data_IF_822612423156
#
_entry.id   IF_822612423156
#
_cell.length_a   1.000
_cell.length_b   1.000
_cell.length_c   1.000
_cell.angle_alpha   90.00
_cell.angle_beta   90.00
_cell.angle_gamma   90.00
#
_symmetry.space_group_name_H-M   'P 1'
#
loop_
_entity.id
_entity.type
_entity.pdbx_description
1 polymer ?
#
# COMPACT_ATOMS: atom_id res chain seq x y z
N UNK A 1 20.65 36.82 -22.53
CA UNK A 1 20.42 38.08 -23.11
C UNK A 1 19.35 37.02 -24.76
N UNK A 2 20.56 36.59 -25.35
CA UNK A 2 20.48 36.38 -26.76
C UNK A 2 19.40 34.82 -26.57
N UNK A 3 19.43 33.99 -26.31
CA UNK A 3 19.03 32.79 -25.62
C UNK A 3 17.73 32.56 -25.56
N UNK A 4 17.42 33.57 -23.91
CA UNK A 4 16.31 34.09 -23.43
C UNK A 4 14.70 34.93 -24.22
N UNK A 5 15.60 35.33 -25.05
CA UNK A 5 14.84 36.64 -26.04
C UNK A 5 14.36 35.82 -27.19
N UNK A 6 14.77 34.52 -28.17
CA UNK A 6 14.91 33.81 -28.49
C UNK A 6 13.99 32.69 -27.97
N UNK A 7 13.71 32.26 -26.57
CA UNK A 7 12.84 31.57 -25.77
C UNK A 7 11.67 32.30 -25.65
N UNK A 8 11.44 33.37 -25.60
CA UNK A 8 10.46 34.36 -25.33
C UNK A 8 9.95 34.67 -26.94
N UNK A 9 10.13 34.56 -28.00
CA UNK A 9 9.89 34.89 -29.12
C UNK A 9 9.01 33.67 -29.45
N UNK A 10 10.11 32.20 -29.37
CA UNK A 10 9.50 31.00 -29.86
C UNK A 10 7.94 30.57 -29.10
N UNK A 11 7.91 31.36 -27.54
CA UNK A 11 6.59 30.95 -26.52
C UNK A 11 5.19 31.60 -27.25
N UNK A 12 5.99 33.50 -27.85
CA UNK A 12 4.71 34.00 -28.70
C UNK A 12 4.33 33.18 -29.75
N UNK A 13 5.27 32.65 -30.76
CA UNK A 13 4.72 32.08 -31.81
C UNK A 13 3.84 30.98 -31.48
N UNK A 14 4.42 30.43 -30.75
CA UNK A 14 3.39 28.76 -30.12
C UNK A 14 2.20 29.29 -29.84
N UNK A 15 1.94 30.47 -29.11
CA UNK A 15 0.28 31.05 -28.68
C UNK A 15 -0.50 31.88 -29.55
N UNK A 16 0.48 32.35 -30.40
CA UNK A 16 -0.30 32.73 -31.72
C UNK A 16 -0.77 31.98 -32.51
N UNK A 17 0.14 30.32 -32.89
CA UNK A 17 -0.38 29.42 -33.64
C UNK A 17 -1.48 28.42 -33.40
N UNK A 18 -1.85 28.67 -31.48
CA UNK A 18 -3.22 27.84 -31.47
C UNK A 18 -4.01 28.65 -31.75
N UNK A 19 -3.92 30.23 -31.76
CA UNK A 19 -5.32 31.25 -31.66
C UNK A 19 -5.14 31.27 -33.21
N UNK A 20 -4.45 30.68 -34.26
CA UNK A 20 -5.49 30.71 -35.45
C UNK A 20 -5.93 29.38 -36.00
N UNK A 21 -6.39 28.47 -35.43
CA UNK A 21 -6.85 26.85 -35.68
C UNK A 21 -8.35 27.05 -35.17
N UNK A 22 -9.64 27.74 -34.54
CA UNK A 22 -10.53 27.36 -33.84
C UNK A 22 -11.82 28.36 -34.68
N UNK A 23 -12.33 28.28 -35.89
CA UNK A 23 -13.31 27.86 -36.27
C UNK A 23 -14.00 27.60 -37.94
N UNK A 24 -14.62 26.83 -38.21
CA UNK A 24 -14.88 26.37 -39.67
C UNK A 24 -16.31 27.40 -40.27
N UNK A 25 -16.83 27.98 -41.77
CA UNK A 25 -17.04 28.75 -42.11
C UNK A 25 -18.83 28.30 -42.54
N UNK A 26 -19.79 29.18 -42.22
CA UNK A 26 -20.89 29.80 -43.35
C UNK A 26 -21.61 30.92 -43.35
N UNK A 27 -21.72 31.88 -44.52
CA UNK A 27 -22.35 31.99 -45.03
C UNK A 27 -24.25 32.47 -45.17
N UNK A 28 -24.38 33.84 -46.17
CA UNK A 28 -25.73 33.86 -46.78
C UNK A 28 -25.99 35.62 -46.13
N UNK A 29 -26.35 36.22 -47.05
CA UNK A 29 -26.64 36.57 -47.84
C UNK A 29 -26.99 38.09 -48.29
N UNK A 30 -26.98 38.47 -49.63
CA UNK A 30 -27.31 39.61 -50.97
C UNK A 30 -28.28 40.35 -50.08
N UNK A 31 -28.67 41.86 -50.86
CA UNK A 31 -28.23 42.26 -52.08
C UNK A 31 -28.12 43.42 -52.35
N UNK A 32 -26.93 44.17 -53.18
CA UNK A 32 -27.80 45.10 -54.26
C UNK A 32 -27.71 46.44 -54.45
N UNK A 33 -26.99 47.06 -55.56
CA UNK A 33 -27.43 48.06 -56.02
C UNK A 33 -26.52 49.12 -57.16
N UNK A 34 -26.41 48.59 -57.97
CA UNK A 34 -25.49 49.96 -58.92
C UNK A 34 -25.47 51.14 -59.21
N UNK A 35 -24.49 51.76 -59.44
CA UNK A 35 -24.69 52.97 -60.27
C UNK A 35 -23.60 53.66 -60.42
N UNK A 36 -22.63 54.16 -61.46
CA UNK A 36 -21.80 54.68 -62.26
C UNK A 36 -21.52 55.70 -62.15
N UNK A 37 -20.18 56.53 -62.49
CA UNK A 37 -19.89 57.89 -63.25
C UNK A 37 -19.41 58.84 -62.61
N UNK A 38 -18.47 58.80 -62.98
CA UNK A 38 -17.71 60.52 -63.93
C UNK A 38 -18.03 61.90 -63.42
N UNK A 39 -16.67 62.65 -63.11
CA UNK A 39 -16.65 64.16 -63.19
C UNK A 39 -16.03 65.06 -62.56
N UNK A 40 -14.38 65.44 -62.89
CA UNK A 40 -13.52 66.58 -62.62
C UNK A 40 -14.48 67.86 -61.78
N UNK A 41 -13.39 68.02 -60.90
CA UNK A 41 -13.17 69.91 -61.13
C UNK A 41 -12.76 70.48 -60.16
N UNK A 42 -11.84 71.13 -59.75
CA UNK A 42 -11.73 72.04 -58.92
C UNK A 42 -11.83 73.32 -57.81
N UNK A 43 -11.10 73.04 -56.57
CA UNK A 43 -10.82 74.43 -55.53
C UNK A 43 -11.81 74.53 -54.37
N UNK A 44 -11.87 74.31 -53.38
CA UNK A 44 -12.77 74.91 -52.78
C UNK A 44 -11.62 75.09 -50.88
N UNK A 45 -11.02 76.14 -50.15
CA UNK A 45 -10.87 76.00 -49.09
C UNK A 45 -11.54 76.34 -47.82
N UNK A 46 -12.27 75.48 -47.34
CA UNK A 46 -12.86 75.49 -46.15
C UNK A 46 -13.43 74.86 -44.87
N UNK A 47 -12.97 74.14 -43.66
CA UNK A 47 -13.76 73.03 -42.89
C UNK A 47 -13.21 72.21 -42.22
N UNK A 48 -13.05 71.88 -41.74
CA UNK A 48 -12.72 71.09 -40.39
C UNK A 48 -13.75 69.88 -40.36
N UNK A 49 -13.76 68.59 -40.48
CA UNK A 49 -14.47 67.59 -40.27
C UNK A 49 -13.69 66.61 -39.44
N UNK A 50 -13.90 66.38 -38.54
CA UNK A 50 -13.56 65.01 -37.46
C UNK A 50 -13.59 63.61 -38.26
N UNK A 51 -12.77 63.18 -38.30
CA UNK A 51 -12.69 62.05 -38.98
C UNK A 51 -13.20 60.84 -37.21
N UNK A 52 -14.09 60.49 -37.30
CA UNK A 52 -14.60 59.74 -36.47
C UNK A 52 -13.64 58.21 -35.59
N UNK A 53 -13.36 57.76 -34.79
CA UNK A 53 -12.54 56.63 -34.62
C UNK A 53 -12.89 55.35 -34.86
N UNK A 54 -11.83 54.74 -36.10
CA UNK A 54 -12.24 53.08 -36.04
C UNK A 54 -12.32 52.69 -34.04
N UNK A 55 -12.95 51.32 -34.71
CA UNK A 55 -13.18 51.29 -33.57
C UNK A 55 -11.85 50.37 -32.38
N UNK A 56 -11.51 50.27 -31.25
CA UNK A 56 -10.22 49.43 -30.92
C UNK A 56 -10.35 48.43 -31.06
N UNK A 57 -9.31 47.52 -32.12
CA UNK A 57 -9.26 46.36 -31.98
C UNK A 57 -8.90 45.57 -30.80
N UNK A 58 -9.24 44.69 -29.98
CA UNK A 58 -9.14 44.30 -28.79
C UNK A 58 -7.78 43.96 -28.20
N UNK A 59 -6.87 44.54 -28.91
CA UNK A 59 -5.42 44.01 -28.71
C UNK A 59 -4.59 45.28 -28.68
N UNK A 60 -5.30 46.47 -28.87
CA UNK A 60 -4.43 48.18 -29.27
C UNK A 60 -3.95 48.29 -27.89
N UNK A 61 -4.20 48.18 -27.00
CA UNK A 61 -3.38 48.31 -25.37
C UNK A 61 -2.56 47.37 -25.23
N UNK A 62 -2.65 45.81 -25.78
CA UNK A 62 -1.75 44.90 -26.03
C UNK A 62 -0.27 45.68 -26.61
N UNK A 63 -0.74 45.64 -27.68
CA UNK A 63 0.50 46.56 -28.94
C UNK A 63 1.12 47.72 -28.35
N UNK A 64 -0.01 48.58 -27.32
CA UNK A 64 0.96 49.63 -26.50
C UNK A 64 1.60 49.57 -25.52
N UNK A 65 1.12 48.74 -24.95
CA UNK A 65 1.73 48.06 -23.89
C UNK A 65 2.92 46.81 -24.09
N UNK A 66 3.13 46.52 -25.08
CA UNK A 66 4.38 46.01 -26.43
C UNK A 66 5.48 47.13 -26.66
N UNK A 67 4.89 48.16 -27.19
CA UNK A 67 5.41 49.18 -27.85
C UNK A 67 6.27 50.23 -26.87
N UNK A 68 5.17 50.20 -25.68
CA UNK A 68 5.92 50.97 -24.12
C UNK A 68 7.05 49.72 -23.44
N UNK A 69 7.19 48.90 -23.87
CA UNK A 69 7.65 48.00 -23.10
C UNK A 69 9.21 47.74 -24.32
N UNK A 70 8.82 47.64 -25.31
CA UNK A 70 9.97 47.76 -26.38
C UNK A 70 11.07 48.55 -26.27
N UNK A 71 10.75 50.18 -26.08
CA UNK A 71 11.02 51.58 -26.06
C UNK A 71 11.84 51.18 -24.42
N UNK A 72 10.75 51.24 -23.30
CA UNK A 72 11.74 50.66 -21.49
C UNK A 72 12.96 49.72 -22.23
N UNK A 73 12.74 48.83 -22.73
CA UNK A 73 13.80 47.90 -22.84
C UNK A 73 14.81 47.81 -23.98
N UNK A 74 15.01 49.03 -24.56
CA UNK A 74 15.92 49.20 -25.15
C UNK A 74 16.93 50.52 -25.17
N UNK A 75 16.74 50.87 -23.74
CA UNK A 75 17.92 51.59 -23.02
C UNK A 75 19.18 51.24 -22.60
N UNK A 76 20.22 51.65 -22.64
CA UNK A 76 21.48 50.74 -22.09
C UNK A 76 21.30 50.58 -20.87
N UNK A 77 20.50 51.45 -20.10
CA UNK A 77 20.13 50.60 -18.34
C UNK A 77 19.28 49.65 -18.18
N UNK A 78 18.33 49.82 -19.29
CA UNK A 78 17.59 48.69 -18.95
C UNK A 78 18.24 46.99 -19.76
N UNK A 79 18.98 47.38 -20.21
CA UNK A 79 19.95 46.05 -20.66
C UNK A 79 20.38 45.63 -19.26
N UNK A 80 20.98 46.91 -18.19
CA UNK A 80 21.89 45.98 -17.33
C UNK A 80 20.63 45.94 -16.13
N UNK A 81 19.35 46.69 -15.91
CA UNK A 81 18.56 45.61 -15.44
C UNK A 81 18.32 44.37 -15.61
N UNK A 82 17.88 44.23 -17.03
CA UNK A 82 17.49 42.77 -17.63
C UNK A 82 18.57 41.88 -17.37
N UNK A 83 19.98 42.40 -16.81
CA UNK A 83 20.75 41.11 -16.61
C UNK A 83 20.56 41.20 -15.22
N UNK A 84 20.84 41.76 -14.59
CA UNK A 84 20.29 41.71 -13.35
C UNK A 84 19.25 40.34 -12.91
N UNK A 85 17.92 40.93 -13.58
CA UNK A 85 17.01 40.45 -13.32
C UNK A 85 17.33 38.62 -13.69
N UNK A 86 17.72 38.33 -15.33
CA UNK A 86 18.13 37.36 -15.37
C UNK A 86 18.95 36.57 -14.46
N UNK A 87 20.53 36.99 -14.25
CA UNK A 87 20.74 36.75 -12.99
C UNK A 87 20.74 36.05 -11.56
N UNK A 88 19.73 37.07 -11.39
CA UNK A 88 18.26 36.69 -10.00
C UNK A 88 18.02 35.25 -10.44
N UNK A 89 17.21 35.42 -12.25
CA UNK A 89 16.36 34.11 -11.95
C UNK A 89 16.93 32.61 -12.13
N UNK A 90 18.29 32.91 -12.76
CA UNK A 90 19.50 32.08 -12.82
C UNK A 90 19.55 31.03 -11.56
N UNK A 91 20.07 32.39 -10.59
CA UNK A 91 20.17 31.85 -9.07
C UNK A 91 19.12 31.35 -8.17
N UNK A 92 17.95 32.04 -8.45
CA UNK A 92 16.93 31.51 -7.99
C UNK A 92 16.50 29.97 -8.21
N UNK A 93 16.65 29.60 -9.43
CA UNK A 93 16.60 28.39 -10.16
C UNK A 93 17.95 27.52 -9.59
N UNK A 94 19.10 27.58 -9.88
CA UNK A 94 20.20 27.15 -9.23
C UNK A 94 19.99 26.48 -7.96
N UNK A 95 19.35 27.33 -7.03
CA UNK A 95 19.79 27.46 -5.58
C UNK A 95 17.89 26.17 -5.78
N UNK A 96 17.13 26.28 -6.22
CA UNK A 96 15.98 25.36 -6.01
C UNK A 96 16.19 23.90 -7.23
N UNK A 97 17.20 23.89 -7.85
CA UNK A 97 17.85 22.77 -8.38
C UNK A 97 18.61 21.88 -7.55
N UNK A 98 19.84 22.96 -6.53
CA UNK A 98 20.35 22.31 -5.69
C UNK A 98 19.77 21.99 -4.90
N UNK A 99 18.58 22.37 -3.94
CA UNK A 99 17.70 22.09 -3.29
C UNK A 99 16.73 20.99 -3.78
N UNK A 100 16.70 20.69 -4.67
CA UNK A 100 16.04 19.55 -5.66
C UNK A 100 16.94 18.09 -5.48
N UNK A 101 18.51 18.79 -5.81
CA UNK A 101 18.71 17.62 -5.68
C UNK A 101 19.54 17.09 -4.57
N UNK A 102 19.65 18.12 -3.66
CA UNK A 102 19.88 17.62 -1.81
C UNK A 102 18.21 16.82 -1.43
N UNK A 103 17.64 16.90 -1.87
CA UNK A 103 16.00 16.54 -1.54
C UNK A 103 16.22 14.67 -2.14
N UNK A 104 16.12 15.00 -3.57
CA UNK A 104 16.71 13.52 -4.11
C UNK A 104 17.35 12.60 -3.39
N UNK A 105 18.49 13.02 -3.06
CA UNK A 105 19.63 12.61 -2.55
C UNK A 105 19.54 12.16 -1.15
N UNK A 106 18.14 12.63 -0.37
CA UNK A 106 17.80 12.34 0.61
C UNK A 106 16.87 11.21 0.61
N UNK A 107 16.11 10.74 -0.47
CA UNK A 107 14.64 10.13 -0.44
C UNK A 107 15.55 9.18 -1.12
N UNK A 108 16.33 9.11 -1.75
CA UNK A 108 17.21 8.07 -2.37
C UNK A 108 17.98 7.09 -1.36
N UNK A 109 18.29 8.10 -0.52
CA UNK A 109 19.01 6.88 0.89
C UNK A 109 17.93 6.44 1.72
N UNK A 110 17.02 7.18 1.99
CA UNK A 110 16.30 5.93 2.80
C UNK A 110 14.88 5.17 2.11
N UNK A 111 15.04 5.11 0.31
CA UNK A 111 13.82 4.04 -0.35
C UNK A 111 15.41 2.86 -0.78
N UNK A 112 16.75 3.33 -0.37
CA UNK A 112 17.75 1.79 -0.84
C UNK A 112 17.88 1.54 0.27
N UNK A 113 17.05 0.98 1.54
CA UNK A 113 17.54 0.16 2.50
C UNK A 113 16.45 -0.96 2.01
N UNK A 114 17.88 -2.21 1.83
CA UNK A 114 16.63 -3.48 1.49
C UNK A 114 15.97 -4.07 2.99
N UNK A 115 14.60 -4.63 3.11
CA UNK A 115 14.66 -5.08 4.12
C UNK A 115 15.14 -6.64 4.91
N UNK A 116 15.66 -7.68 4.25
CA UNK A 116 16.26 -8.97 4.29
C UNK A 116 16.97 -8.41 4.72
N UNK A 117 18.63 -7.84 4.21
CA UNK A 117 19.78 -7.65 4.98
C UNK A 117 19.78 -5.76 5.00
N UNK A 118 20.07 -5.57 6.66
CA UNK A 118 19.96 -4.40 7.09
C UNK A 118 21.25 -3.85 7.42
N UNK A 119 21.42 -2.70 7.70
CA UNK A 119 22.55 -2.00 8.65
C UNK A 119 21.94 -2.00 9.82
N UNK A 120 22.29 -2.63 10.78
CA UNK A 120 22.27 -2.07 12.43
C UNK A 120 23.76 -1.60 13.12
N UNK A 121 23.00 -0.62 13.97
CA UNK A 121 24.22 -0.12 14.73
C UNK A 121 23.64 -0.72 16.23
N UNK A 122 25.11 -1.23 16.88
CA UNK A 122 25.04 -2.02 17.77
C UNK A 122 25.22 -0.79 19.16
N UNK A 123 24.96 -1.52 20.42
CA UNK A 123 24.95 -0.63 21.28
C UNK A 123 26.07 -0.07 21.71
N UNK A 124 27.34 -0.24 21.28
CA UNK A 124 28.54 0.29 20.74
C UNK A 124 28.88 1.25 19.54
N UNK A 125 28.04 1.51 18.99
CA UNK A 125 27.89 2.42 18.14
C UNK A 125 28.64 1.74 16.74
N UNK A 126 29.10 0.57 16.75
CA UNK A 126 29.63 -0.08 15.41
C UNK A 126 28.38 -0.25 14.17
N UNK A 127 28.67 0.00 13.45
CA UNK A 127 27.69 -0.38 11.85
C UNK A 127 28.35 -1.51 11.40
N UNK A 128 27.17 -2.88 11.89
CA UNK A 128 26.97 -3.64 11.46
C UNK A 128 25.63 -4.18 10.25
N UNK A 129 26.55 -5.33 9.56
CA UNK A 129 25.19 -5.64 8.48
C UNK A 129 24.25 -7.01 8.83
N UNK A 130 23.48 -6.77 9.65
CA UNK A 130 22.23 -7.51 10.20
C UNK A 130 21.92 -8.52 8.99
N UNK A 131 21.87 -9.28 8.60
CA UNK A 131 21.51 -10.49 7.90
C UNK A 131 20.88 -11.74 8.49
N UNK A 132 20.11 -11.64 9.91
CA UNK A 132 19.91 -12.92 10.33
C UNK A 132 18.47 -14.02 9.63
N UNK A 133 17.57 -13.00 8.94
CA UNK A 133 16.61 -13.27 8.26
C UNK A 133 17.11 -14.76 7.25
N UNK A 134 18.37 -13.73 6.31
CA UNK A 134 18.56 -14.59 5.16
C UNK A 134 19.18 -16.13 5.80
N UNK A 135 19.72 -16.04 6.92
CA UNK A 135 20.49 -16.50 7.26
C UNK A 135 19.49 -18.23 7.86
N UNK A 136 18.96 -17.42 8.44
CA UNK A 136 17.02 -18.58 8.82
C UNK A 136 16.89 -19.04 7.83
N UNK A 137 16.64 -18.71 6.77
CA UNK A 137 15.71 -18.75 5.55
C UNK A 137 17.01 -20.24 4.77
N UNK A 138 18.39 -19.52 4.65
CA UNK A 138 19.09 -20.63 4.10
C UNK A 138 19.85 -21.90 5.09
N UNK A 139 19.25 -21.24 6.34
CA UNK A 139 18.95 -22.78 7.54
C UNK A 139 18.05 -23.53 7.31
N UNK A 140 16.94 -23.21 6.78
CA UNK A 140 15.37 -23.69 6.51
C UNK A 140 15.79 -24.81 5.11
N UNK A 141 16.36 -23.89 4.46
CA UNK A 141 16.58 -24.74 3.17
C UNK A 141 17.29 -25.95 3.28
N UNK A 142 18.89 -25.32 3.73
CA UNK A 142 20.37 -26.81 3.75
C UNK A 142 20.03 -27.96 5.11
N UNK A 143 18.96 -27.67 6.26
CA UNK A 143 19.07 -27.98 7.14
C UNK A 143 17.93 -28.70 7.48
N UNK A 144 16.76 -28.92 6.35
CA UNK A 144 15.46 -29.49 6.68
C UNK A 144 15.24 -30.26 5.94
N UNK A 145 14.34 -31.39 5.22
CA UNK A 145 13.64 -32.08 4.48
C UNK A 145 13.38 -31.07 3.60
N UNK A 146 13.09 -31.50 2.27
CA UNK A 146 12.50 -30.92 1.42
C UNK A 146 10.43 -30.46 1.24
N UNK A 147 10.19 -31.56 1.79
CA UNK A 147 8.91 -31.76 2.12
C UNK A 147 8.17 -31.02 3.50
N UNK A 148 9.57 -30.66 4.12
CA UNK A 148 8.79 -29.80 5.24
C UNK A 148 7.82 -28.27 5.43
N UNK A 149 6.98 -28.58 6.09
CA UNK A 149 6.23 -27.37 5.69
C UNK A 149 6.51 -26.71 7.20
N UNK A 150 6.84 -25.24 6.43
CA UNK A 150 6.99 -24.28 8.16
C UNK A 150 5.38 -23.87 8.51
N UNK A 151 5.35 -23.25 9.66
CA UNK A 151 4.40 -22.41 10.06
C UNK A 151 4.75 -20.98 10.46
N UNK A 152 4.36 -19.57 10.12
CA UNK A 152 4.69 -18.49 10.10
C UNK A 152 3.46 -17.56 10.42
N UNK A 153 4.14 -16.15 10.33
CA UNK A 153 2.95 -15.44 10.14
C UNK A 153 3.00 -14.90 8.84
N UNK A 154 2.01 -13.99 8.45
CA UNK A 154 1.61 -14.64 6.61
C UNK A 154 2.72 -13.41 5.89
N UNK A 155 3.07 -12.02 6.44
CA UNK A 155 3.97 -11.24 6.36
C UNK A 155 5.21 -11.68 5.34
N UNK A 156 5.97 -13.13 5.86
CA UNK A 156 6.89 -13.81 4.88
C UNK A 156 6.79 -15.05 4.41
N UNK A 157 5.28 -14.77 4.35
CA UNK A 157 5.28 -16.30 3.27
C UNK A 157 6.06 -16.56 1.88
N UNK A 158 6.51 -15.39 1.18
CA UNK A 158 6.54 -15.45 -0.01
C UNK A 158 7.95 -15.65 0.21
N UNK A 159 8.76 -15.26 1.09
CA UNK A 159 10.32 -15.24 1.75
C UNK A 159 10.68 -16.23 2.22
N UNK A 160 10.16 -17.19 2.91
CA UNK A 160 10.17 -18.55 3.06
C UNK A 160 9.56 -19.54 1.83
N UNK A 161 9.15 -19.79 0.98
CA UNK A 161 8.62 -19.94 0.17
C UNK A 161 10.21 -19.71 -1.06
N UNK A 162 10.60 -18.66 -1.49
CA UNK A 162 11.39 -17.98 -2.14
C UNK A 162 12.90 -18.42 -2.12
N UNK A 163 12.94 -17.88 -0.58
CA UNK A 163 14.53 -18.09 -0.39
C UNK A 163 14.45 -19.58 0.39
N UNK A 164 14.15 -20.10 1.52
CA UNK A 164 14.18 -21.11 2.01
C UNK A 164 13.64 -22.34 1.16
N UNK A 165 13.24 -22.07 0.34
CA UNK A 165 12.53 -23.60 -0.89
C UNK A 165 11.75 -24.27 0.26
N UNK A 166 10.90 -24.23 0.94
CA UNK A 166 9.71 -24.90 2.01
C UNK A 166 8.48 -24.73 1.57
N UNK A 167 7.57 -25.41 2.08
CA UNK A 167 6.60 -25.18 1.96
C UNK A 167 5.56 -24.87 3.30
N UNK A 168 5.49 -23.45 2.87
CA UNK A 168 4.81 -22.28 3.88
C UNK A 168 3.63 -22.51 3.70
N UNK A 169 2.78 -22.24 5.28
CA UNK A 169 1.44 -21.99 5.52
C UNK A 169 0.80 -20.90 5.49
N UNK A 170 1.98 -19.70 5.43
CA UNK A 170 1.67 -18.23 4.74
C UNK A 170 1.39 -17.96 4.02
N UNK A 171 0.96 -17.26 3.01
CA UNK A 171 0.51 -16.42 1.91
C UNK A 171 0.37 -15.23 2.29
N UNK A 172 1.16 -14.52 1.74
CA UNK A 172 0.93 -12.93 1.80
C UNK A 172 -0.08 -12.33 0.64
N UNK A 173 -0.38 -13.18 -0.25
CA UNK A 173 -1.68 -12.82 -0.92
C UNK A 173 -2.90 -12.53 -0.19
N UNK A 174 -3.35 -13.38 1.03
CA UNK A 174 -4.38 -12.78 1.88
C UNK A 174 -5.54 -13.20 1.50
N UNK A 175 -5.31 -14.14 0.73
CA UNK A 175 -6.99 -14.30 0.28
C UNK A 175 -8.11 -15.28 0.88
N UNK A 176 -7.29 -16.26 1.63
CA UNK A 176 -8.30 -16.98 2.46
C UNK A 176 -8.27 -16.25 4.03
N UNK A 177 -9.06 -15.64 4.19
CA UNK A 177 -9.07 -15.18 5.69
C UNK A 177 -9.38 -15.78 6.55
N UNK A 178 -10.12 -16.95 6.18
CA UNK A 178 -9.91 -17.96 7.83
C UNK A 178 -9.20 -18.74 8.03
N UNK A 179 -8.15 -19.15 7.03
CA UNK A 179 -6.65 -19.92 7.04
C UNK A 179 -5.72 -18.68 8.18
N UNK A 180 -5.66 -17.55 7.29
CA UNK A 180 -4.97 -16.74 8.72
C UNK A 180 -5.34 -16.18 10.22
N UNK A 181 -6.50 -16.61 9.90
CA UNK A 181 -7.25 -16.54 11.53
C UNK A 181 -7.10 -17.65 12.10
N UNK A 182 -6.56 -18.93 11.41
CA UNK A 182 -6.27 -20.55 12.06
C UNK A 182 -4.95 -20.09 12.24
N UNK A 183 -3.98 -19.32 11.47
CA UNK A 183 -2.81 -19.00 11.83
C UNK A 183 -2.18 -17.96 13.20
N UNK A 184 -3.30 -17.43 12.65
CA UNK A 184 -3.21 -16.31 14.32
C UNK A 184 -3.90 -17.24 15.96
N UNK A 185 -4.57 -17.43 15.41
CA UNK A 185 -5.34 -18.75 16.69
C UNK A 185 -4.02 -19.73 16.80
N UNK A 186 -3.64 -20.10 16.52
CA UNK A 186 -2.20 -20.98 16.70
C UNK A 186 -1.19 -19.98 17.36
N UNK A 187 -0.64 -19.15 16.88
CA UNK A 187 0.18 -18.16 17.08
C UNK A 187 -0.19 -17.66 18.97
N UNK A 188 -1.38 -17.12 19.11
CA UNK A 188 -2.02 -16.02 20.26
C UNK A 188 -2.56 -17.35 20.97
N UNK A 189 -3.19 -18.59 20.67
CA UNK A 189 -3.77 -19.12 21.32
C UNK A 189 -2.81 -20.17 22.93
N UNK A 190 -3.16 -20.70 23.61
CA UNK A 190 -2.24 -21.17 24.63
C UNK A 190 -1.60 -22.40 24.19
N UNK A 191 -0.26 -22.85 24.49
CA UNK A 191 0.75 -23.59 24.40
C UNK A 191 0.34 -25.03 23.88
N UNK A 192 -0.68 -25.65 24.57
CA UNK A 192 -1.09 -26.82 24.30
C UNK A 192 -1.93 -27.06 23.00
N UNK A 193 -3.46 -26.82 23.26
CA UNK A 193 -4.07 -25.90 21.78
C UNK A 193 -3.34 -25.88 21.03
N UNK A 194 -2.77 -24.85 20.61
CA UNK A 194 -1.80 -24.76 19.62
C UNK A 194 -1.25 -25.94 18.94
N UNK A 195 -0.49 -26.57 19.86
CA UNK A 195 0.20 -27.88 19.45
C UNK A 195 -0.69 -28.91 18.69
N UNK A 196 -1.64 -28.71 19.71
CA UNK A 196 -2.74 -29.72 18.98
C UNK A 196 -2.62 -29.70 17.16
N UNK A 197 -3.23 -28.33 17.22
CA UNK A 197 -3.50 -27.68 15.91
C UNK A 197 -2.17 -28.17 15.50
N UNK A 198 -1.14 -27.90 15.34
CA UNK A 198 0.53 -27.56 14.47
C UNK A 198 1.00 -29.30 13.97
N UNK A 199 0.68 -29.98 14.94
CA UNK A 199 1.07 -31.10 14.72
C UNK A 199 0.85 -32.03 14.00
N UNK A 200 -0.68 -31.32 13.22
CA UNK A 200 -1.03 -31.59 12.24
C UNK A 200 -0.65 -30.85 10.71
N UNK A 201 -0.53 -29.86 10.93
CA UNK A 201 -0.09 -28.06 9.54
C UNK A 201 0.94 -28.32 9.13
N UNK A 202 1.92 -28.56 10.10
CA UNK A 202 3.66 -28.01 10.44
C UNK A 202 4.17 -29.01 11.07
N UNK A 203 5.43 -29.08 10.48
CA UNK A 203 6.66 -29.63 10.91
C UNK A 203 7.83 -28.61 11.55
N UNK A 204 8.05 -27.37 10.95
CA UNK A 204 8.21 -26.10 11.88
C UNK A 204 7.60 -25.26 12.12
N UNK A 205 7.98 -23.75 12.85
CA UNK A 205 8.07 -22.89 13.45
C UNK A 205 8.93 -22.09 13.34
N UNK A 206 8.59 -20.67 12.24
CA UNK A 206 9.62 -20.07 12.54
C UNK A 206 8.99 -18.62 12.96
N UNK A 207 9.82 -18.05 13.91
CA UNK A 207 9.27 -16.83 15.10
C UNK A 207 10.49 -15.75 14.52
N UNK A 208 9.53 -14.30 14.65
CA UNK A 208 10.98 -12.92 14.53
C UNK A 208 10.84 -12.59 15.70
N UNK A 209 11.86 -12.48 16.68
CA UNK A 209 12.01 -11.89 17.78
C UNK A 209 13.22 -11.00 18.09
N UNK A 210 12.84 -10.31 17.09
CA UNK A 210 14.00 -9.03 16.75
C UNK A 210 13.93 -7.63 17.65
N UNK A 211 12.77 -6.95 18.17
CA UNK A 211 12.26 -6.21 18.87
C UNK A 211 12.27 -5.03 17.69
N UNK A 212 11.51 -3.95 17.59
CA UNK A 212 10.96 -2.81 16.65
C UNK A 212 10.23 -3.42 16.02
N UNK A 213 8.91 -3.87 15.84
CA UNK A 213 7.82 -4.77 15.22
C UNK A 213 8.29 -6.52 14.82
N UNK A 214 8.78 -7.09 15.96
CA UNK A 214 8.56 -8.62 15.63
C UNK A 214 7.61 -8.90 15.63
N UNK A 215 7.17 -10.63 16.09
CA UNK A 215 6.08 -11.16 15.87
C UNK A 215 5.16 -11.13 17.25
N UNK A 216 5.81 -10.54 18.21
CA UNK A 216 5.10 -10.35 19.81
C UNK A 216 4.51 -9.16 19.55
N UNK A 217 5.71 -7.90 19.14
CA UNK A 217 4.91 -6.90 18.93
C UNK A 217 3.65 -6.65 17.96
N UNK A 218 3.82 -7.46 17.23
CA UNK A 218 2.81 -7.84 16.07
C UNK A 218 1.46 -8.83 16.74
N UNK A 219 1.65 -9.31 17.50
CA UNK A 219 0.36 -10.31 18.29
C UNK A 219 -0.86 -9.99 18.59
N UNK A 220 -0.44 -8.78 19.30
CA UNK A 220 -2.10 -8.30 19.27
C UNK A 220 -3.13 -8.24 18.36
N UNK A 221 -2.82 -7.70 16.90
CA UNK A 221 -3.33 -7.72 15.85
C UNK A 221 -3.21 -9.18 15.33
N UNK A 222 -2.76 -10.10 15.47
CA UNK A 222 -2.98 -11.49 15.27
C UNK A 222 -3.65 -12.33 15.96
N UNK A 223 -4.00 -11.66 17.51
CA UNK A 223 -5.35 -12.00 18.09
C UNK A 223 -6.60 -11.55 17.94
N UNK A 224 -6.92 -10.36 17.50
CA UNK A 224 -7.76 -9.74 16.47
C UNK A 224 -8.20 -10.59 15.79
N UNK A 225 -6.90 -10.47 14.96
CA UNK A 225 -7.36 -11.42 13.51
C UNK A 225 -8.19 -12.94 13.73
N UNK A 226 -7.40 -13.45 14.50
CA UNK A 226 -8.34 -14.96 15.15
C UNK A 226 -9.56 -14.69 15.77
N UNK A 227 -9.73 -13.79 16.81
CA UNK A 227 -10.93 -13.52 17.47
C UNK A 227 -11.65 -13.42 16.44
N UNK A 228 -11.92 -12.86 15.40
CA UNK A 228 -12.92 -12.61 13.93
C UNK A 228 -13.80 -13.57 13.44
N UNK A 229 -12.77 -14.62 13.55
CA UNK A 229 -13.15 -15.77 13.27
C UNK A 229 -13.54 -16.81 14.11
N UNK A 230 -12.73 -17.32 14.77
CA UNK A 230 -12.65 -17.89 16.02
C UNK A 230 -12.84 -16.96 17.21
N UNK A 231 -14.81 -17.01 17.98
CA UNK A 231 -15.21 -16.46 18.31
C UNK A 231 -15.19 -16.69 20.14
N UNK A 232 -14.40 -17.71 20.48
CA UNK A 232 -13.86 -18.78 21.27
C UNK A 232 -12.28 -17.87 21.91
N UNK A 233 -11.56 -16.96 21.06
CA UNK A 233 -10.36 -16.86 21.44
C UNK A 233 -10.47 -16.06 22.17
N UNK A 234 -10.78 -15.05 22.18
CA UNK A 234 -11.36 -13.74 23.07
C UNK A 234 -12.84 -13.85 23.33
N UNK A 235 -13.06 -14.40 24.56
CA UNK A 235 -14.87 -14.60 24.75
C UNK A 235 -15.07 -13.12 25.60
N UNK A 236 -16.44 -12.85 24.99
CA UNK A 236 -16.80 -11.13 25.38
C UNK A 236 -15.79 -9.97 25.10
N UNK A 237 -14.58 -10.15 24.28
CA UNK A 237 -13.93 -9.39 23.61
C UNK A 237 -13.54 -9.25 22.36
N UNK A 238 -14.49 -8.48 21.62
CA UNK A 238 -14.22 -8.45 20.22
C UNK A 238 -12.89 -7.82 19.64
N UNK A 239 -12.14 -6.89 20.36
CA UNK A 239 -10.96 -6.32 20.45
C UNK A 239 -9.81 -7.21 20.77
N UNK A 240 -10.04 -7.85 21.63
CA UNK A 240 -8.79 -8.71 22.03
C UNK A 240 -7.81 -8.15 23.08
N UNK A 241 -8.47 -7.08 23.66
CA UNK A 241 -7.94 -6.27 24.57
C UNK A 241 -6.77 -6.32 25.37
N UNK A 242 -7.17 -8.13 26.46
CA UNK A 242 -6.76 -8.83 27.26
C UNK A 242 -5.34 -9.45 26.86
N UNK A 243 -5.12 -9.26 25.22
CA UNK A 243 -4.10 -9.95 24.50
C UNK A 243 -3.15 -8.70 24.56
N UNK A 244 -2.40 -8.50 25.49
CA UNK A 244 -1.31 -7.49 25.00
C UNK A 244 -0.17 -7.28 26.05
N UNK A 245 0.96 -6.70 25.86
CA UNK A 245 1.77 -6.47 27.02
C UNK A 245 1.63 -5.51 27.85
N UNK A 246 1.42 -5.56 29.37
CA UNK A 246 1.25 -4.95 30.40
C UNK A 246 2.37 -3.37 30.49
N UNK A 247 1.94 -1.93 30.95
CA UNK A 247 2.66 -1.30 31.26
C UNK A 247 4.13 -1.13 31.66
N UNK A 248 4.24 -2.59 32.30
CA UNK A 248 5.68 -2.90 33.72
C UNK A 248 6.43 -3.66 31.95
N UNK A 249 5.43 -3.88 31.03
CA UNK A 249 6.45 -4.31 30.01
C UNK A 249 6.15 -5.96 30.27
N UNK A 250 5.49 -6.47 31.24
CA UNK A 250 5.06 -8.01 31.19
C UNK A 250 3.99 -8.32 30.28
N UNK A 251 3.89 -9.65 30.18
CA UNK A 251 3.18 -9.98 29.17
C UNK A 251 2.18 -10.51 29.97
N UNK A 252 0.47 -9.71 29.06
CA UNK A 252 -0.86 -10.41 30.40
C UNK A 252 -0.71 -11.68 30.56
N UNK A 253 -1.65 -12.18 31.15
CA UNK A 253 -2.39 -13.87 31.75
C UNK A 253 -2.39 -14.64 30.45
N UNK A 254 -2.83 -13.92 29.19
CA UNK A 254 -3.41 -14.50 27.78
C UNK A 254 -2.07 -14.59 27.14
N UNK A 255 -1.71 -13.32 26.95
CA UNK A 255 -0.44 -13.91 26.14
C UNK A 255 1.15 -14.25 26.41
N UNK A 256 0.84 -14.16 27.89
CA UNK A 256 1.89 -15.78 28.79
C UNK A 256 1.79 -16.64 28.35
N UNK A 257 0.38 -17.03 28.20
CA UNK A 257 0.15 -18.26 27.65
C UNK A 257 0.27 -19.44 26.56
N UNK A 258 -0.10 -17.83 25.52
CA UNK A 258 0.01 -18.32 24.21
C UNK A 258 1.42 -18.53 23.62
N UNK A 259 1.21 -19.54 22.56
CA UNK A 259 2.54 -20.30 22.25
C UNK A 259 3.66 -19.67 21.13
N UNK A 260 2.79 -18.16 20.92
CA UNK A 260 4.19 -17.19 20.24
C UNK A 260 4.90 -16.43 21.29
N UNK A 261 4.57 -16.25 22.56
CA UNK A 261 5.47 -15.62 23.76
C UNK A 261 6.35 -16.67 24.31
N UNK A 262 5.32 -17.94 24.52
CA UNK A 262 6.48 -19.09 24.99
C UNK A 262 7.51 -19.05 23.85
N UNK A 263 7.83 -19.52 22.41
CA UNK A 263 8.47 -19.81 21.75
C UNK A 263 9.69 -18.35 21.53
N UNK A 264 8.54 -17.24 21.02
CA UNK A 264 9.61 -15.76 21.05
C UNK A 264 10.71 -15.71 22.27
N UNK A 265 10.30 -16.14 23.56
CA UNK A 265 10.83 -15.70 24.97
C UNK A 265 11.41 -16.54 25.07
N UNK A 266 11.47 -18.16 24.78
CA UNK A 266 12.14 -19.18 25.21
C UNK A 266 13.51 -19.25 25.72
N UNK A 267 14.12 -19.22 26.69
CA UNK A 267 15.48 -19.08 27.87
C UNK A 267 15.93 -18.04 28.06
N UNK A 268 14.67 -16.96 27.19
CA UNK A 268 15.49 -15.22 27.53
C UNK A 268 14.39 -14.91 28.49
N UNK A 269 13.49 -15.57 28.92
CA UNK A 269 12.60 -14.85 30.04
C UNK A 269 11.78 -16.06 31.06
N UNK A 270 12.18 -15.78 31.96
CA UNK A 270 11.79 -17.31 33.46
C UNK A 270 10.19 -17.39 33.21
N UNK A 271 9.48 -16.20 32.45
CA UNK A 271 7.99 -16.55 32.06
C UNK A 271 7.40 -17.26 31.54
N UNK A 272 8.51 -17.62 30.54
CA UNK A 272 8.22 -18.48 29.20
C UNK A 272 8.48 -20.01 29.37
N UNK A 273 7.57 -20.95 29.34
CA UNK A 273 7.40 -22.26 29.58
C UNK A 273 7.32 -22.74 28.29
N UNK A 274 8.11 -24.00 27.53
CA UNK A 274 7.84 -24.65 26.49
C UNK A 274 8.26 -25.88 26.59
N UNK A 275 7.34 -26.52 26.53
CA UNK A 275 7.26 -27.99 26.65
C UNK A 275 8.51 -28.70 25.51
N UNK A 276 9.30 -29.30 25.82
CA UNK A 276 10.69 -29.57 25.15
C UNK A 276 10.27 -30.96 24.53
N UNK A 277 9.10 -31.84 25.80
CA UNK A 277 8.54 -33.34 24.30
C UNK A 277 7.97 -32.78 23.03
N UNK A 278 7.57 -31.19 23.04
CA UNK A 278 6.44 -30.70 21.98
C UNK A 278 7.51 -30.23 20.73
N UNK A 279 8.45 -29.23 21.38
CA UNK A 279 9.15 -28.24 20.68
C UNK A 279 10.27 -28.53 21.26
N UNK A 280 11.45 -28.21 19.57
CA UNK A 280 12.80 -28.25 19.75
C UNK A 280 13.12 -27.22 19.68
N UNK A 281 13.89 -25.86 19.96
CA UNK A 281 14.44 -25.02 19.40
C UNK A 281 16.47 -25.40 18.37
N UNK A 282 15.89 -25.42 17.05
CA UNK A 282 16.84 -26.04 16.25
C UNK A 282 18.21 -24.80 15.48
N UNK A 283 17.42 -23.79 15.84
CA UNK A 283 17.74 -22.85 15.21
C UNK A 283 17.85 -21.46 15.75
N UNK A 284 18.86 -20.52 16.26
CA UNK A 284 18.44 -19.19 16.52
C UNK A 284 19.93 -18.46 15.89
N UNK A 285 19.26 -17.33 15.20
CA UNK A 285 20.12 -16.46 14.04
C UNK A 285 21.17 -15.60 15.17
N UNK A 286 21.96 -15.34 14.84
CA UNK A 286 23.36 -14.33 15.37
C UNK A 286 22.98 -13.35 16.52
N UNK A 287 22.39 -12.36 16.16
CA UNK A 287 21.26 -11.37 16.49
C UNK A 287 20.31 -11.66 17.54
N UNK A 288 19.91 -12.65 17.07
CA UNK A 288 18.16 -13.06 17.79
C UNK A 288 17.16 -12.62 17.14
N UNK A 289 17.18 -11.99 15.73
CA UNK A 289 16.17 -11.68 15.09
C UNK A 289 15.03 -12.71 14.47
N UNK A 290 16.07 -14.21 14.28
CA UNK A 290 14.83 -14.85 14.27
C UNK A 290 15.32 -16.06 14.95
N UNK A 291 14.28 -17.53 14.95
CA UNK A 291 14.02 -18.60 15.89
C UNK A 291 13.04 -19.27 15.07
N UNK A 292 13.86 -20.80 15.41
CA UNK A 292 13.06 -21.58 14.65
C UNK A 292 13.08 -22.51 15.33
N UNK A 293 12.07 -23.22 15.59
CA UNK A 293 11.55 -24.81 16.38
C UNK A 293 11.01 -25.74 15.52
N UNK A 294 11.67 -26.93 16.05
CA UNK A 294 10.88 -27.87 15.31
C UNK A 294 9.96 -28.70 16.30
N UNK A 295 8.68 -29.15 15.51
CA UNK A 295 7.76 -29.27 16.06
C UNK A 295 7.66 -31.48 16.23
N UNK A 296 7.56 -31.54 17.46
CA UNK A 296 8.01 -33.07 17.88
C UNK A 296 6.65 -33.85 17.71
N UNK A 297 6.68 -35.30 17.50
CA UNK A 297 4.97 -35.72 17.63
C UNK A 297 4.30 -35.06 16.57
N UNK A 298 5.03 -34.74 15.36
CA UNK A 298 3.52 -34.37 14.01
C UNK A 298 3.31 -35.88 13.39
N UNK A 299 2.11 -35.45 13.25
CA UNK A 299 1.02 -36.90 12.60
C UNK A 299 1.62 -36.86 11.14
N UNK A 300 2.37 -38.00 10.98
CA UNK A 300 2.52 -38.56 9.86
C UNK A 300 1.12 -38.99 8.91
N UNK A 301 -0.28 -39.07 9.25
CA UNK A 301 -1.14 -39.76 9.17
C UNK A 301 -2.04 -38.23 8.29
N UNK A 302 -1.38 -37.41 8.94
CA UNK A 302 -1.85 -36.13 8.55
C UNK A 302 -0.96 -35.58 7.11
N UNK A 303 -0.07 -35.72 7.50
CA UNK A 303 0.94 -35.51 6.03
C UNK A 303 0.74 -36.05 5.23
N UNK A 304 0.69 -37.28 4.98
CA UNK A 304 0.24 -37.86 4.12
C UNK A 304 -1.07 -37.86 3.46
N UNK A 305 -1.95 -37.66 4.26
CA UNK A 305 -3.26 -37.15 3.64
C UNK A 305 -3.07 -36.13 3.03
N UNK A 306 -2.54 -34.65 3.78
CA UNK A 306 -2.24 -33.38 2.63
C UNK A 306 -1.43 -33.68 1.42
N UNK A 307 -0.25 -34.37 1.29
CA UNK A 307 0.63 -34.88 0.30
C UNK A 307 -0.34 -36.02 -0.64
N UNK A 308 -1.15 -36.49 -0.89
CA UNK A 308 -2.54 -37.68 -1.16
C UNK A 308 -2.83 -36.45 -2.34
N UNK A 309 -2.50 -36.67 -3.67
CA UNK A 309 -3.43 -35.58 -4.70
C UNK A 309 -5.01 -36.12 -4.66
N UNK A 310 -5.56 -37.69 -4.47
CA UNK A 310 -6.58 -37.70 -4.30
C UNK A 310 -7.54 -36.44 -3.25
N UNK A 311 -6.82 -36.21 -2.41
CA UNK A 311 -7.65 -35.24 -1.37
C UNK A 311 -7.31 -33.68 -1.89
N UNK A 312 -6.93 -33.31 -3.17
CA UNK A 312 -6.98 -31.94 -3.44
C UNK A 312 -8.64 -31.65 -4.34
N UNK A 313 -8.89 -30.66 -4.16
CA UNK A 313 -10.35 -30.43 -4.73
C UNK A 313 -9.78 -29.44 -6.25
N UNK A 314 -10.09 -30.00 -7.31
CA UNK A 314 -9.44 -29.21 -8.50
C UNK A 314 -11.12 -28.87 -8.89
N UNK A 315 -11.25 -27.68 -9.74
CA UNK A 315 -12.43 -27.20 -9.74
C UNK A 315 -12.82 -27.86 -11.06
N UNK A 316 -12.09 -28.82 -12.12
CA UNK A 316 -12.13 -28.76 -13.13
C UNK A 316 -11.25 -30.18 -13.62
N UNK A 317 -11.70 -31.71 -13.85
CA UNK A 317 -10.53 -32.49 -14.29
C UNK A 317 -9.48 -31.61 -15.03
N UNK A 318 -8.33 -31.99 -14.50
CA UNK A 318 -7.39 -31.78 -15.48
C UNK A 318 -7.28 -30.27 -15.29
N UNK A 319 -7.46 -29.54 -14.52
CA UNK A 319 -7.21 -28.35 -14.08
C UNK A 319 -5.86 -28.24 -13.37
N UNK A 320 -5.25 -26.60 -13.41
CA UNK A 320 -4.02 -26.47 -12.99
C UNK A 320 -3.99 -26.12 -11.26
N UNK A 321 -5.08 -25.68 -10.62
CA UNK A 321 -5.45 -25.01 -10.15
C UNK A 321 -6.25 -26.39 -9.29
N UNK A 322 -5.53 -26.90 -8.17
CA UNK A 322 -6.02 -28.31 -7.09
C UNK A 322 -5.85 -27.26 -5.84
N UNK A 323 -6.35 -26.79 -5.04
CA UNK A 323 -6.23 -26.29 -3.71
C UNK A 323 -6.42 -27.91 -2.88
N UNK A 324 -5.19 -27.66 -2.06
CA UNK A 324 -5.31 -28.58 -0.98
C UNK A 324 -6.62 -28.64 0.12
N UNK A 325 -6.68 -29.52 0.92
CA UNK A 325 -7.69 -29.63 1.76
C UNK A 325 -7.23 -29.65 3.41
N UNK A 326 -7.97 -29.01 4.26
CA UNK A 326 -7.03 -29.61 5.54
C UNK A 326 -7.20 -30.76 6.20
N UNK A 327 -6.40 -31.48 6.74
CA UNK A 327 -6.82 -32.85 7.19
C UNK A 327 -7.84 -32.92 7.92
N UNK A 328 -8.76 -34.21 7.73
CA UNK A 328 -9.11 -34.58 9.11
C UNK A 328 -9.70 -34.53 10.06
N UNK A 329 -8.02 -34.57 10.88
CA UNK A 329 -7.85 -34.38 12.53
C UNK A 329 -8.11 -33.03 13.17
N UNK A 330 -8.52 -31.71 11.89
CA UNK A 330 -8.91 -30.38 12.51
C UNK A 330 -9.82 -30.00 11.62
N UNK A 331 -11.06 -31.04 12.01
CA UNK A 331 -12.38 -31.01 11.49
C UNK A 331 -12.94 -29.81 12.84
N UNK A 332 -12.59 -30.48 13.95
CA UNK A 332 -13.17 -30.03 14.92
C UNK A 332 -12.78 -28.64 15.13
N UNK A 333 -11.27 -28.08 15.01
CA UNK A 333 -11.40 -26.84 15.03
C UNK A 333 -11.75 -25.80 14.13
N UNK A 334 -12.10 -26.69 12.95
CA UNK A 334 -12.56 -25.72 11.60
C UNK A 334 -13.74 -25.58 12.00
N UNK A 335 -14.55 -26.83 12.88
CA UNK A 335 -15.96 -26.27 12.68
C UNK A 335 -16.32 -25.14 14.11
N UNK A 336 -15.67 -24.77 14.80
CA UNK A 336 -15.66 -23.11 15.31
C UNK A 336 -15.60 -22.23 14.63
N UNK A 337 -15.14 -22.06 13.29
CA UNK A 337 -15.01 -20.66 12.51
C UNK A 337 -16.39 -20.18 12.36
N UNK A 338 -16.20 -19.03 12.12
CA UNK A 338 -17.72 -17.65 11.41
C UNK A 338 -17.25 -17.17 10.31
N UNK A 339 -17.63 -17.93 9.31
CA UNK A 339 -17.22 -17.90 7.88
C UNK A 339 -16.85 -16.33 7.76
N UNK A 340 -15.42 -15.35 7.55
CA UNK A 340 -15.39 -14.22 7.08
C UNK A 340 -16.53 -13.28 6.20
N UNK A 341 -17.42 -12.19 6.81
CA UNK A 341 -18.46 -11.63 5.00
C UNK A 341 -17.39 -10.67 4.93
N UNK A 342 -17.08 -10.70 3.43
CA UNK A 342 -16.27 -9.89 2.39
C UNK A 342 -17.55 -8.76 2.05
N UNK A 343 -17.35 -7.84 1.51
CA UNK A 343 -17.70 -6.33 0.72
C UNK A 343 -18.40 -7.37 -0.68
N UNK A 344 -17.61 -8.10 -1.39
CA UNK A 344 -18.89 -8.65 -2.01
C UNK A 344 -19.44 -9.86 -1.84
N UNK A 345 -19.64 -10.43 -0.73
CA UNK A 345 -20.59 -11.33 0.00
C UNK A 345 -22.29 -10.44 -0.73
N UNK A 346 -22.76 -10.71 -1.12
CA UNK A 346 -23.89 -9.58 -1.83
C UNK A 346 -24.50 -10.74 -1.28
N UNK A 347 -24.83 -11.66 -1.24
CA UNK A 347 -25.99 -12.93 -1.45
C UNK A 347 -26.44 -13.41 0.09
N UNK A 348 -25.70 -12.73 1.23
CA UNK A 348 -25.36 -13.32 2.71
C UNK A 348 -26.54 -13.27 3.61
N UNK A 349 -27.28 -14.39 4.09
CA UNK A 349 -28.26 -13.40 5.28
C UNK A 349 -27.82 -13.37 6.39
N UNK A 350 -28.98 -11.77 6.17
CA UNK A 350 -28.84 -10.76 7.36
C UNK A 350 -28.56 -11.33 9.10
N UNK A 351 -27.66 -10.54 9.76
CA UNK A 351 -28.01 -10.92 11.02
C UNK A 351 -27.05 -11.63 12.15
N UNK A 352 -26.54 -12.50 11.66
CA UNK A 352 -25.43 -13.48 13.19
C UNK A 352 -24.11 -12.90 13.01
N UNK A 353 -23.87 -12.12 12.75
CA UNK A 353 -22.24 -11.13 12.97
C UNK A 353 -22.71 -9.61 13.39
N UNK A 354 -24.28 -9.16 13.31
CA UNK A 354 -24.02 -7.48 13.24
C UNK A 354 -24.06 -7.14 14.76
N UNK A 355 -23.98 -7.76 16.29
CA UNK A 355 -23.58 -7.32 17.31
C UNK A 355 -22.51 -7.50 17.89
N UNK A 356 -21.51 -8.27 16.71
CA UNK A 356 -20.28 -8.79 17.21
C UNK A 356 -19.13 -7.19 16.45
N UNK A 357 -20.18 -7.04 15.61
CA UNK A 357 -19.39 -5.69 14.47
C UNK A 357 -19.59 -4.90 14.96
N UNK A 358 -21.08 -4.09 15.66
CA UNK A 358 -21.22 -3.18 16.03
C UNK A 358 -20.17 -3.11 17.47
N UNK A 359 -20.59 -4.22 18.08
CA UNK A 359 -19.53 -3.76 19.37
C UNK A 359 -17.89 -3.65 19.34
N UNK A 360 -17.84 -4.17 17.64
CA UNK A 360 -16.22 -3.75 17.65
C UNK A 360 -15.74 -2.82 17.29
N UNK A 361 -16.60 -1.94 16.59
CA UNK A 361 -17.03 -0.51 15.42
C UNK A 361 -16.74 0.27 16.92
N UNK A 362 -18.01 0.12 17.73
CA UNK A 362 -18.26 1.33 18.83
C UNK A 362 -16.77 0.62 19.76
N UNK A 363 -16.42 -0.24 20.26
CA UNK A 363 -15.05 -0.54 20.88
C UNK A 363 -13.49 0.01 19.88
N UNK A 364 -14.23 0.60 19.05
CA UNK A 364 -12.68 1.61 18.45
C UNK A 364 -13.21 2.74 18.44
N UNK A 365 -14.25 3.38 18.90
CA UNK A 365 -14.89 4.87 18.63
C UNK A 365 -15.37 5.23 17.30
N UNK A 366 -15.27 4.24 16.41
CA UNK A 366 -15.92 4.44 15.29
C UNK A 366 -17.08 4.31 14.99
N UNK A 367 -18.46 5.44 14.47
CA UNK A 367 -19.69 4.82 13.63
C UNK A 367 -19.26 3.58 13.09
N UNK A 368 -20.75 2.50 13.53
CA UNK A 368 -20.81 1.39 13.03
C UNK A 368 -21.28 1.60 11.28
N UNK A 369 -20.73 0.99 10.41
CA UNK A 369 -20.93 1.18 9.37
C UNK A 369 -22.56 0.58 8.78
N UNK A 370 -22.80 2.25 8.42
CA UNK A 370 -24.53 2.53 7.74
C UNK A 370 -24.80 1.60 6.61
N UNK A 371 -26.02 0.31 6.60
CA UNK A 371 -26.26 -0.25 5.72
C UNK A 371 -26.19 0.55 4.24
N UNK A 372 -25.65 0.68 3.43
CA UNK A 372 -26.34 1.03 1.89
C UNK A 372 -27.10 0.31 1.85
N UNK A 373 -28.55 0.78 2.32
CA UNK A 373 -29.96 -0.01 1.66
C UNK A 373 -30.15 -0.03 -0.04
N UNK A 374 -30.52 -1.47 0.39
CA UNK A 374 -31.24 -1.89 -0.93
C UNK A 374 -30.99 -0.94 -2.34
N UNK A 375 -30.58 -1.12 -3.70
CA UNK A 375 -31.52 -0.35 -4.35
C UNK A 375 -32.58 -0.98 -4.84
N UNK A 376 -33.27 -0.17 -4.55
CA UNK A 376 -35.02 -1.01 -4.73
C UNK A 376 -35.09 -1.06 -5.98
N UNK A 377 -35.52 -2.20 -7.18
CA UNK A 377 -35.55 -1.82 -8.75
C UNK A 377 -36.88 -0.82 -8.44
N UNK A 378 -36.70 0.20 -9.01
CA UNK A 378 -37.63 0.91 -9.36
C UNK A 378 -37.56 0.99 -10.77
N UNK A 379 -38.64 -0.13 -11.55
CA UNK A 379 -39.23 0.19 -12.94
C UNK A 379 -40.55 1.16 -13.60
N UNK A 380 -39.84 1.63 -14.41
CA UNK A 380 -41.39 2.41 -15.52
C UNK A 380 -41.97 3.43 -15.44
N UNK A 381 -41.64 4.76 -15.64
CA UNK A 381 -42.62 5.55 -16.18
C UNK A 381 -42.09 6.74 -16.79
N UNK A 382 -41.36 7.17 -18.01
CA UNK A 382 -41.24 8.26 -18.61
C UNK A 382 -42.70 8.96 -18.94
N UNK A 383 -42.51 10.00 -19.33
CA UNK A 383 -43.39 11.19 -19.96
C UNK A 383 -42.76 11.68 -20.81
N UNK A 384 -43.76 12.29 -21.51
CA UNK A 384 -43.67 12.46 -23.01
C UNK A 384 -43.38 14.08 -23.16
#
# INVERSE_FOLDING_TARGET
GRALTWCLSRLSDAVLAEAGSSAPPYKGVEADGKGASSSSAKKGKRGKRAAAPTPPSSFSGFVELRDSVGRATSSKEAGFIWQILAAFVVTVLYVMGWGFVWHSWRVARALAEPSIVRMGTTSNGETILVDDYREAYWWLRDETPRDSRVMAWWDYGYQINGIAERTTLADGNTWNHEHIALLGKVLTGPLDESYEILRHLADYVLVWTGGGGDDLAKSPHLARIANSVYRDHCPDDPLCREFRTEKNGLPSPMMKRSLLYNLHSHKLHPLAQVDETKFREVFQSKYGKVRIFEILGTSRESKEWVADPANQLCDVPGSWYCPGQYPPALREVLARKRDFAQLEDFNRGEGADEEYQKRYFEGMGLSSPKKKGSVGGGGGGGPS
#
